data_IF_507426815309
#
_entry.id   IF_507426815309
#
_cell.length_a   1.000
_cell.length_b   1.000
_cell.length_c   1.000
_cell.angle_alpha   90.00
_cell.angle_beta   90.00
_cell.angle_gamma   90.00
#
_symmetry.space_group_name_H-M   'P 1'
#
loop_
_entity.id
_entity.type
_entity.pdbx_description
1 polymer ?
#
# COMPACT_ATOMS: atom_id res chain seq x y z
N UNK A 1 -16.07 20.09 6.12
CA UNK A 1 -14.85 19.39 6.08
C UNK A 1 -14.95 17.63 5.75
N UNK A 2 -15.08 17.19 4.30
CA UNK A 2 -15.13 16.17 3.36
C UNK A 2 -13.72 14.93 3.87
N UNK A 3 -13.96 14.18 4.94
CA UNK A 3 -13.13 13.34 5.36
C UNK A 3 -13.14 11.95 4.17
N UNK A 4 -12.01 12.22 3.74
CA UNK A 4 -11.87 11.36 2.67
C UNK A 4 -11.69 9.73 2.87
N UNK A 5 -11.69 9.18 3.77
CA UNK A 5 -11.62 7.85 4.51
C UNK A 5 -12.85 7.00 4.76
N UNK A 6 -14.12 8.14 4.68
CA UNK A 6 -15.56 7.92 5.46
C UNK A 6 -16.72 7.18 4.32
N UNK A 7 -15.98 7.52 2.84
CA UNK A 7 -16.83 7.13 1.48
C UNK A 7 -16.37 6.98 0.46
N UNK A 8 -16.00 6.33 -0.32
CA UNK A 8 -15.43 6.76 -1.36
C UNK A 8 -14.09 5.81 -2.03
N UNK A 9 -13.71 6.50 -3.08
CA UNK A 9 -12.50 5.63 -3.33
C UNK A 9 -11.24 5.96 -2.42
N UNK A 10 -10.03 5.30 -2.32
CA UNK A 10 -8.99 5.08 -1.41
C UNK A 10 -8.06 6.94 -2.19
N UNK A 11 -7.71 7.51 -1.11
CA UNK A 11 -6.80 8.35 -1.85
C UNK A 11 -5.45 8.37 -1.45
N UNK A 12 -4.25 8.76 -2.44
CA UNK A 12 -3.14 8.55 -2.12
C UNK A 12 -2.66 10.38 -2.92
N UNK A 13 -0.85 10.23 -3.15
CA UNK A 13 -0.61 11.95 -3.01
C UNK A 13 -1.21 12.99 -2.80
N UNK A 14 -1.39 13.97 -3.23
CA UNK A 14 -1.54 15.22 -2.54
C UNK A 14 -2.90 15.25 -2.08
N UNK A 15 -3.58 14.24 -2.39
CA UNK A 15 -5.08 13.69 -1.73
C UNK A 15 -5.34 13.26 -0.11
N UNK A 16 -3.98 12.77 -0.13
CA UNK A 16 -3.52 12.13 1.57
C UNK A 16 -3.53 13.21 2.51
N UNK A 17 -3.91 13.54 3.71
CA UNK A 17 -3.82 14.17 4.63
C UNK A 17 -3.00 13.82 5.82
N UNK A 18 -2.47 14.28 6.45
CA UNK A 18 -1.38 14.18 7.74
C UNK A 18 -0.35 12.93 7.88
N UNK A 19 -0.47 12.15 8.90
CA UNK A 19 0.09 10.96 9.19
C UNK A 19 1.90 11.07 8.84
N UNK A 20 2.39 12.37 8.29
CA UNK A 20 4.16 12.46 7.71
C UNK A 20 4.61 11.86 8.58
N UNK A 21 4.87 12.20 10.27
CA UNK A 21 5.89 11.36 11.28
C UNK A 21 5.20 9.61 11.25
N UNK A 22 4.13 9.39 10.53
CA UNK A 22 4.34 8.46 10.51
C UNK A 22 4.51 7.03 9.74
N UNK A 23 4.29 8.06 8.72
CA UNK A 23 5.13 7.51 7.27
C UNK A 23 6.92 7.33 7.42
N UNK A 24 7.24 8.72 7.30
CA UNK A 24 8.53 8.86 7.86
C UNK A 24 9.14 7.39 8.53
N UNK A 25 8.37 7.10 9.81
CA UNK A 25 8.96 6.15 10.71
C UNK A 25 8.43 4.76 10.16
N UNK A 26 7.31 4.34 9.19
CA UNK A 26 7.12 3.35 8.16
C UNK A 26 8.40 3.10 7.31
N UNK A 27 8.67 3.98 6.78
CA UNK A 27 9.73 4.24 5.72
C UNK A 27 10.86 4.07 5.79
N UNK A 28 11.54 4.24 7.28
CA UNK A 28 13.00 4.33 7.74
C UNK A 28 12.97 3.34 8.54
N UNK A 29 12.18 2.25 9.29
CA UNK A 29 12.43 1.54 9.87
C UNK A 29 12.99 0.07 9.52
N UNK A 30 14.06 0.07 10.27
CA UNK A 30 14.63 -1.46 9.60
C UNK A 30 13.90 -2.55 10.30
N UNK A 31 12.84 -2.41 10.25
CA UNK A 31 12.00 -3.59 10.99
C UNK A 31 11.00 -4.57 9.29
N UNK A 32 11.44 -5.63 9.32
CA UNK A 32 11.17 -6.72 8.44
C UNK A 32 9.67 -6.78 8.27
N UNK A 33 9.00 -6.74 9.02
CA UNK A 33 7.47 -6.53 9.29
C UNK A 33 6.80 -5.74 10.33
N UNK A 34 5.43 -5.46 9.78
CA UNK A 34 5.33 -4.35 10.34
C UNK A 34 3.92 -4.59 11.02
N UNK A 35 2.81 -4.36 11.82
CA UNK A 35 1.18 -4.65 11.91
C UNK A 35 0.80 -2.83 11.88
N UNK A 36 0.46 -2.64 10.98
CA UNK A 36 -0.85 -1.41 11.20
C UNK A 36 -2.40 -1.72 11.56
N UNK A 37 -2.29 -1.72 13.22
CA UNK A 37 -3.89 -1.65 13.55
C UNK A 37 -4.57 0.25 13.60
N UNK A 38 -5.97 0.19 13.50
CA UNK A 38 -6.69 1.46 13.38
C UNK A 38 -8.13 0.87 13.24
N UNK A 39 -8.61 1.96 14.06
CA UNK A 39 -10.43 1.82 13.86
C UNK A 39 -10.75 1.48 12.25
N UNK A 40 -12.01 1.52 12.05
CA UNK A 40 -13.21 0.99 10.80
C UNK A 40 -12.99 2.80 10.01
N UNK A 41 -12.65 2.83 9.08
CA UNK A 41 -13.05 3.82 8.09
C UNK A 41 -11.36 5.21 8.94
N UNK A 42 -10.72 4.56 9.16
CA UNK A 42 -9.43 5.56 9.61
C UNK A 42 -8.54 6.14 8.15
N UNK A 43 -8.92 5.16 7.64
CA UNK A 43 -7.90 5.40 5.88
C UNK A 43 -6.85 4.59 5.91
N UNK A 44 -6.80 3.32 6.67
CA UNK A 44 -6.08 2.53 6.18
C UNK A 44 -5.41 1.58 4.81
N UNK A 45 -6.64 1.86 4.18
CA UNK A 45 -6.46 1.41 2.20
C UNK A 45 -5.27 2.70 2.28
N UNK A 46 -5.79 3.75 2.43
CA UNK A 46 -5.26 4.53 1.90
C UNK A 46 -3.53 5.25 2.26
N UNK A 47 -3.97 4.57 2.98
CA UNK A 47 -2.26 4.59 4.58
C UNK A 47 -1.57 3.76 3.24
N UNK A 48 -1.58 2.12 3.25
CA UNK A 48 -1.15 1.69 2.17
C UNK A 48 -1.01 1.89 0.68
N UNK A 49 -1.57 2.55 0.62
CA UNK A 49 -1.49 3.30 -0.91
C UNK A 49 -0.30 4.47 -1.16
N UNK A 50 -0.44 5.18 0.26
CA UNK A 50 0.45 6.29 0.01
C UNK A 50 1.34 5.84 0.07
N UNK A 51 2.27 4.71 1.30
CA UNK A 51 3.06 3.99 1.22
C UNK A 51 3.78 3.22 0.12
N UNK A 52 3.10 2.69 -0.45
CA UNK A 52 3.35 2.30 -1.67
C UNK A 52 3.91 3.39 -2.96
N UNK A 53 3.12 4.14 -3.35
CA UNK A 53 3.28 5.72 -3.55
C UNK A 53 4.80 6.36 -3.13
N UNK A 54 4.89 6.43 -2.30
CA UNK A 54 6.33 7.12 -1.22
C UNK A 54 7.64 6.34 -1.40
N UNK A 55 7.05 5.08 -1.55
CA UNK A 55 8.22 3.91 -1.59
C UNK A 55 8.71 3.37 -3.06
N UNK A 56 7.68 4.11 -3.80
CA UNK A 56 8.52 4.16 -5.17
C UNK A 56 9.66 5.10 -5.57
N UNK A 57 11.30 4.74 -5.37
CA UNK A 57 11.76 5.60 -5.88
C UNK A 57 12.98 4.87 -6.90
N UNK A 58 13.59 5.26 -7.47
CA UNK A 58 14.15 5.46 -8.98
C UNK A 58 15.40 4.37 -8.47
N UNK A 59 16.07 4.69 -7.45
CA UNK A 59 17.14 4.42 -6.44
C UNK A 59 17.27 2.68 -5.72
N UNK A 60 15.79 2.72 -5.52
CA UNK A 60 15.37 1.51 -4.85
C UNK A 60 15.51 -0.13 -5.77
N UNK A 61 15.90 -0.47 -5.07
CA UNK A 61 16.24 -2.06 -5.12
C UNK A 61 15.36 -2.94 -5.10
N UNK A 62 13.93 -1.98 -4.81
CA UNK A 62 12.81 -3.04 -4.67
C UNK A 62 11.46 -2.62 -5.37
N UNK A 63 10.69 -3.24 -5.89
CA UNK A 63 9.64 -3.03 -6.62
C UNK A 63 8.45 -2.73 -5.31
N UNK A 64 7.17 -1.81 -4.88
CA UNK A 64 6.89 -1.71 -3.85
C UNK A 64 5.23 -2.37 -4.69
N UNK A 65 4.70 -3.20 -4.06
CA UNK A 65 3.15 -4.24 -4.21
C UNK A 65 2.58 -3.88 -3.15
N UNK A 66 1.26 -3.48 -3.66
CA UNK A 66 -0.20 -3.65 -2.87
C UNK A 66 -0.69 -4.87 -3.30
N UNK A 67 -0.84 -5.49 -2.09
CA UNK A 67 -1.68 -7.14 -1.88
C UNK A 67 -2.87 -6.41 -1.38
N UNK A 68 -3.94 -6.87 -1.84
CA UNK A 68 -5.18 -6.76 -1.03
C UNK A 68 -5.75 -7.95 -0.85
N UNK A 69 -5.70 -8.58 0.26
CA UNK A 69 -6.26 -9.72 0.88
C UNK A 69 -7.62 -9.27 1.16
N UNK A 70 -8.31 -8.72 1.01
CA UNK A 70 -9.46 -8.23 1.77
C UNK A 70 -10.37 -9.72 1.01
N UNK A 71 -11.38 -10.14 1.10
CA UNK A 71 -12.40 -11.37 1.11
C UNK A 71 -11.87 -12.61 0.60
N UNK A 72 -10.26 -12.81 1.00
CA UNK A 72 -10.05 -14.02 0.70
C UNK A 72 -9.97 -15.21 1.54
N UNK A 73 -10.84 -16.30 1.16
CA UNK A 73 -11.30 -17.34 2.56
C UNK A 73 -10.34 -18.71 2.03
N UNK A 74 -9.43 -18.68 0.67
CA UNK A 74 -8.86 -19.71 0.98
C UNK A 74 -7.24 -19.45 0.47
N UNK A 75 -5.89 -20.46 0.30
CA UNK A 75 -4.98 -20.08 -0.28
C UNK A 75 -5.31 -20.22 -1.30
N UNK A 76 -6.09 -20.72 -2.65
CA UNK A 76 -6.13 -20.16 -3.74
C UNK A 76 -6.81 -18.58 -3.98
N UNK A 77 -7.57 -18.13 -3.31
CA UNK A 77 -8.12 -16.70 -3.02
C UNK A 77 -6.55 -15.95 -3.28
N UNK A 78 -5.82 -16.51 -2.31
CA UNK A 78 -4.25 -15.95 -1.63
C UNK A 78 -3.78 -15.48 -3.01
N UNK A 79 -3.38 -16.94 -3.63
CA UNK A 79 -2.84 -17.16 -4.62
C UNK A 79 -2.99 -16.51 -5.92
N UNK A 80 -4.64 -15.77 -6.44
CA UNK A 80 -5.19 -15.59 -7.41
C UNK A 80 -4.58 -13.95 -7.22
N UNK A 81 -5.08 -13.48 -6.03
CA UNK A 81 -5.22 -11.96 -5.68
C UNK A 81 -3.44 -11.50 -5.78
N UNK A 82 -2.60 -12.18 -5.81
CA UNK A 82 -1.26 -12.02 -5.55
C UNK A 82 -0.70 -12.18 -6.75
N UNK A 83 -1.03 -13.21 -7.81
CA UNK A 83 -1.33 -12.99 -9.43
C UNK A 83 -1.85 -11.86 -9.72
N UNK A 84 -3.09 -11.22 -9.86
CA UNK A 84 -3.54 -9.80 -10.01
C UNK A 84 -2.07 -8.62 -9.97
N UNK A 85 -2.19 -8.92 -8.62
CA UNK A 85 -1.00 -7.48 -7.94
C UNK A 85 0.39 -7.69 -8.78
N UNK A 86 0.56 -8.71 -9.09
CA UNK A 86 1.81 -9.00 -9.68
C UNK A 86 1.59 -8.52 -11.49
N UNK A 87 0.99 -9.30 -12.01
CA UNK A 87 0.15 -8.27 -13.30
C UNK A 87 0.17 -7.19 -13.32
N UNK A 88 -0.76 -6.19 -12.89
CA UNK A 88 -0.81 -4.77 -12.65
C UNK A 88 0.85 -4.09 -12.35
N UNK A 89 1.73 -4.74 -11.72
CA UNK A 89 2.86 -3.95 -11.44
C UNK A 89 4.02 -4.76 -12.52
N UNK A 90 3.53 -5.15 -13.45
CA UNK A 90 4.05 -6.21 -14.55
C UNK A 90 5.78 -4.90 -15.02
N UNK A 91 5.18 -3.95 -15.67
CA UNK A 91 6.29 -2.84 -15.98
C UNK A 91 6.80 -2.00 -14.68
N UNK A 92 6.69 -2.40 -13.83
CA UNK A 92 7.79 -1.64 -12.44
C UNK A 92 8.79 -2.64 -12.58
N UNK A 93 8.64 -4.48 -12.69
CA UNK A 93 9.23 -5.46 -12.36
C UNK A 93 10.10 -5.60 -13.89
N UNK A 94 9.31 -5.28 -14.50
CA UNK A 94 10.34 -5.28 -15.83
C UNK A 94 12.21 -3.95 -16.11
N UNK A 95 11.98 -3.36 -14.96
CA UNK A 95 12.92 -2.42 -14.87
C UNK A 95 13.67 -3.18 -14.02
N UNK A 96 13.74 -3.91 -13.78
CA UNK A 96 15.02 -4.75 -12.16
C UNK A 96 16.00 -5.77 -12.83
N UNK A 97 15.09 -6.52 -14.60
CA UNK A 97 16.23 -7.14 -15.04
C UNK A 97 14.99 -8.32 -15.56
#
# INVERSE_FOLDING_TARGET
MRIPYIVGRWVNDRHHYGRHRLFTYLLDTPDVALWIVGARRIGKTSLLRQLEFLSHTDDSGYVPLFWDMQGCETSGDLSMELYMALEDAANRFTQCG
#
